data_IF_699400719133
#
_entry.id   IF_699400719133
#
_cell.length_a   1.000
_cell.length_b   1.000
_cell.length_c   1.000
_cell.angle_alpha   90.00
_cell.angle_beta   90.00
_cell.angle_gamma   90.00
#
_symmetry.space_group_name_H-M   'P 1'
#
loop_
_entity.id
_entity.type
_entity.pdbx_description
1 polymer ?
#
# COMPACT_ATOMS: atom_id res chain seq x y z
N UNK A 1 5.30 -2.05 -0.80
CA UNK A 1 6.18 -0.95 -0.06
C UNK A 1 6.65 0.15 -1.54
N UNK A 2 6.74 0.97 -1.62
CA UNK A 2 7.14 2.10 -2.55
C UNK A 2 8.13 3.23 -2.63
N UNK A 3 8.90 3.20 -1.39
CA UNK A 3 10.05 4.43 -1.01
C UNK A 3 10.94 3.07 -0.40
N UNK A 4 11.60 2.20 -0.50
CA UNK A 4 12.21 1.25 -0.27
C UNK A 4 12.65 1.79 1.36
N UNK A 5 11.57 1.71 2.08
CA UNK A 5 12.15 2.05 3.79
C UNK A 5 11.59 0.91 4.17
N UNK A 6 11.47 -0.56 3.75
CA UNK A 6 11.72 -1.60 4.45
C UNK A 6 12.95 -2.50 4.70
N UNK A 7 13.24 -2.95 5.78
CA UNK A 7 15.03 -3.90 6.04
C UNK A 7 15.04 -4.54 4.13
N UNK A 8 16.30 -4.47 4.31
CA UNK A 8 16.61 -4.85 3.05
C UNK A 8 16.08 -6.54 2.47
N UNK A 9 15.93 -7.26 3.68
CA UNK A 9 15.93 -8.63 3.53
C UNK A 9 14.17 -8.46 3.43
N UNK A 10 13.43 -7.81 3.31
CA UNK A 10 11.50 -7.73 2.90
C UNK A 10 11.41 -6.39 1.88
N UNK A 11 12.22 -5.72 1.10
CA UNK A 11 11.89 -5.29 -0.11
C UNK A 11 11.80 -5.74 -1.12
N UNK A 12 10.47 -5.33 -1.68
CA UNK A 12 9.46 -5.72 -2.82
C UNK A 12 10.39 -5.00 -4.16
N UNK A 13 10.83 -6.01 -4.34
CA UNK A 13 11.47 -5.25 -6.27
C UNK A 13 10.57 -5.09 -7.32
N UNK A 14 9.50 -4.50 -6.90
CA UNK A 14 7.97 -4.35 -8.03
C UNK A 14 8.38 -3.03 -8.45
N UNK A 15 8.72 -1.79 -7.23
CA UNK A 15 9.38 -0.45 -8.33
C UNK A 15 10.21 -0.50 -9.06
N UNK A 16 11.26 -1.14 -8.94
CA UNK A 16 12.54 -1.58 -9.76
C UNK A 16 11.98 -1.57 -10.92
N UNK A 17 11.06 -2.52 -11.19
CA UNK A 17 10.61 -3.15 -12.53
C UNK A 17 8.83 -2.08 -12.75
N UNK A 18 9.37 -0.87 -12.45
CA UNK A 18 8.07 0.02 -13.02
C UNK A 18 6.73 0.31 -11.79
N UNK A 19 6.25 -0.75 -10.96
CA UNK A 19 5.20 -0.61 -10.83
C UNK A 19 4.97 0.47 -9.25
N UNK A 20 4.65 1.24 -9.64
CA UNK A 20 4.70 2.85 -8.83
C UNK A 20 3.57 2.83 -8.19
N UNK A 21 2.35 2.28 -8.37
CA UNK A 21 1.10 2.29 -7.30
C UNK A 21 0.86 1.06 -6.22
N UNK A 22 0.56 1.16 -5.37
CA UNK A 22 -0.28 0.74 -4.44
C UNK A 22 -1.81 0.72 -4.22
N UNK A 23 -2.11 -0.57 -3.68
CA UNK A 23 -3.72 -0.28 -2.85
C UNK A 23 -3.64 -0.51 -1.57
N UNK A 24 -3.80 0.26 -0.85
CA UNK A 24 -4.37 0.17 0.44
C UNK A 24 -5.83 -0.49 0.76
N UNK A 25 -5.90 -1.17 1.71
CA UNK A 25 -7.43 -2.02 1.81
C UNK A 25 -7.46 -1.97 3.53
N UNK A 26 -8.02 -1.47 4.14
CA UNK A 26 -8.35 -1.13 5.55
C UNK A 26 -9.97 -1.06 5.72
N UNK A 27 -10.16 -2.28 7.18
CA UNK A 27 -11.25 -2.42 7.58
C UNK A 27 -11.13 -2.19 9.12
N UNK A 28 -12.29 -1.53 9.59
CA UNK A 28 -12.65 -0.43 10.89
C UNK A 28 -13.77 -0.52 11.03
N UNK A 29 -14.42 -0.83 12.91
CA UNK A 29 -15.42 -0.49 13.41
C UNK A 29 -15.71 -1.98 13.85
N UNK A 30 -17.14 -2.74 14.39
CA UNK A 30 -17.37 -3.26 15.29
C UNK A 30 -17.61 -5.00 14.38
N UNK A 31 -18.02 -5.81 14.61
CA UNK A 31 -18.33 -6.77 14.21
C UNK A 31 -20.09 -6.82 13.83
N UNK A 32 -20.29 -6.64 12.73
CA UNK A 32 -21.79 -6.59 11.71
C UNK A 32 -21.45 -5.07 11.54
N UNK A 33 -20.80 -4.11 11.23
CA UNK A 33 -20.68 -2.31 11.32
C UNK A 33 -19.98 -2.14 10.58
N UNK A 34 -18.74 -3.46 9.89
CA UNK A 34 -17.44 -2.50 9.38
C UNK A 34 -17.17 -1.99 8.39
N UNK A 35 -16.62 -0.93 8.52
CA UNK A 35 -16.49 -0.14 6.98
C UNK A 35 -15.16 -0.60 6.37
N UNK A 36 -15.10 -0.53 4.99
CA UNK A 36 -14.12 -0.54 4.23
C UNK A 36 -13.46 1.11 3.70
N UNK A 37 -12.05 0.78 4.10
CA UNK A 37 -11.51 2.44 4.02
C UNK A 37 -10.20 1.43 2.33
N UNK A 38 -10.59 2.13 1.28
CA UNK A 38 -9.84 1.88 0.32
C UNK A 38 -9.15 2.79 -0.46
N UNK A 39 -7.72 2.93 -0.86
CA UNK A 39 -7.22 3.83 -1.86
C UNK A 39 -6.23 3.24 -2.46
N UNK A 40 -6.08 4.38 -4.06
CA UNK A 40 -4.80 4.27 -4.69
C UNK A 40 -4.13 5.11 -4.12
N UNK A 41 -2.24 4.48 -3.74
CA UNK A 41 -1.21 5.29 -3.71
C UNK A 41 -0.38 5.65 -4.45
N UNK A 42 -0.17 6.80 -4.90
CA UNK A 42 1.36 6.65 -5.66
C UNK A 42 2.68 7.16 -5.04
N UNK A 43 3.77 6.58 -5.86
CA UNK A 43 5.19 7.32 -5.17
C UNK A 43 5.32 8.74 -5.38
N UNK A 44 4.51 9.38 -5.97
CA UNK A 44 4.92 10.56 -6.45
C UNK A 44 3.30 11.30 -6.20
N UNK A 45 3.61 12.66 -6.07
CA UNK A 45 2.51 13.76 -6.29
C UNK A 45 1.48 13.50 -7.58
N UNK A 46 0.54 13.28 -7.77
CA UNK A 46 -0.29 13.76 -9.20
C UNK A 46 -0.68 15.08 -9.47
#
# INVERSE_FOLDING_TARGET
QLRKEAPEDRQILSVDKGKTLGLTHNLGGRPGECVSFAAIVGSELG
#
